data_IF_700702807799
#
_entry.id   IF_700702807799
#
_cell.length_a   1.000
_cell.length_b   1.000
_cell.length_c   1.000
_cell.angle_alpha   90.00
_cell.angle_beta   90.00
_cell.angle_gamma   90.00
#
_symmetry.space_group_name_H-M   'P 1'
#
loop_
_entity.id
_entity.type
_entity.pdbx_description
1 polymer ?
#
# COMPACT_ATOMS: atom_id res chain seq x y z
N UNK A 1 -49.91 70.25 -50.95
CA UNK A 1 -49.03 70.97 -50.19
C UNK A 1 -48.55 69.82 -49.14
N UNK A 2 -47.66 69.41 -49.31
CA UNK A 2 -47.34 68.58 -48.27
C UNK A 2 -45.94 68.90 -47.12
N UNK A 3 -46.08 69.45 -46.09
CA UNK A 3 -44.93 69.92 -45.44
C UNK A 3 -44.35 68.96 -44.53
N UNK A 4 -42.72 69.30 -44.92
CA UNK A 4 -41.89 68.41 -44.72
C UNK A 4 -41.63 68.70 -43.04
N UNK A 5 -41.95 67.28 -42.59
CA UNK A 5 -41.19 67.73 -40.88
C UNK A 5 -39.93 66.80 -41.29
N UNK A 6 -39.11 67.51 -40.83
CA UNK A 6 -37.45 67.23 -40.89
C UNK A 6 -37.11 66.36 -39.45
N UNK A 7 -36.12 65.44 -39.69
CA UNK A 7 -35.93 64.74 -39.12
C UNK A 7 -35.03 65.43 -38.13
N UNK A 8 -35.38 65.33 -36.58
CA UNK A 8 -34.68 66.22 -35.61
C UNK A 8 -33.11 65.60 -35.22
N UNK A 9 -31.94 66.20 -35.31
CA UNK A 9 -31.12 66.00 -34.93
C UNK A 9 -30.62 65.27 -33.56
N UNK A 10 -30.01 64.13 -33.06
CA UNK A 10 -30.10 63.65 -32.03
C UNK A 10 -29.41 64.81 -31.23
N UNK A 11 -30.01 64.66 -29.88
CA UNK A 11 -29.85 65.57 -28.97
C UNK A 11 -28.14 64.97 -28.33
N UNK A 12 -27.67 65.88 -27.48
CA UNK A 12 -26.60 65.61 -26.67
C UNK A 12 -26.23 63.95 -25.97
N UNK A 13 -27.45 63.92 -25.00
CA UNK A 13 -27.96 63.02 -24.55
C UNK A 13 -27.94 61.47 -25.04
N UNK A 14 -28.72 61.58 -25.92
CA UNK A 14 -28.68 60.26 -26.68
C UNK A 14 -27.46 59.67 -27.26
N UNK A 15 -26.58 60.79 -27.73
CA UNK A 15 -25.01 60.09 -28.60
C UNK A 15 -24.12 59.47 -27.11
N UNK A 16 -24.39 60.40 -25.67
CA UNK A 16 -23.93 60.14 -24.94
C UNK A 16 -24.19 58.63 -24.25
N UNK A 17 -25.35 58.35 -24.45
CA UNK A 17 -26.17 56.97 -23.95
C UNK A 17 -25.66 56.09 -24.97
N UNK A 18 -25.67 56.41 -26.38
CA UNK A 18 -25.17 55.64 -27.21
C UNK A 18 -23.77 54.89 -26.76
N UNK A 19 -22.65 55.87 -26.23
CA UNK A 19 -21.23 55.50 -26.13
C UNK A 19 -21.17 55.03 -25.02
N UNK A 20 -21.87 55.11 -23.66
CA UNK A 20 -22.42 54.44 -22.55
C UNK A 20 -22.33 52.40 -23.09
N UNK A 21 -23.70 52.39 -23.53
CA UNK A 21 -23.79 51.15 -23.55
C UNK A 21 -22.89 50.26 -24.83
N UNK A 22 -22.21 51.02 -25.55
CA UNK A 22 -20.76 50.71 -26.37
C UNK A 22 -19.65 50.17 -25.58
N UNK A 23 -19.36 51.00 -24.42
CA UNK A 23 -18.38 50.94 -23.66
C UNK A 23 -17.97 49.73 -22.69
N UNK A 24 -19.58 49.59 -21.69
CA UNK A 24 -20.01 48.86 -20.80
C UNK A 24 -19.39 47.35 -21.31
N UNK A 25 -20.07 46.56 -22.32
CA UNK A 25 -19.22 45.11 -22.46
C UNK A 25 -17.88 45.07 -23.01
N UNK A 26 -17.25 46.30 -23.55
CA UNK A 26 -15.50 46.36 -23.69
C UNK A 26 -14.96 46.28 -21.84
N UNK A 27 -15.26 46.58 -21.15
CA UNK A 27 -14.68 46.31 -19.95
C UNK A 27 -14.69 45.81 -19.19
N UNK A 28 -16.36 44.89 -19.63
CA UNK A 28 -16.40 43.42 -18.76
C UNK A 28 -15.52 42.37 -19.27
N UNK A 29 -15.18 42.38 -20.51
CA UNK A 29 -14.36 41.06 -21.39
C UNK A 29 -12.92 41.51 -20.96
N UNK A 30 -12.44 42.46 -21.26
CA UNK A 30 -11.19 42.79 -20.41
C UNK A 30 -11.11 42.62 -18.89
N UNK A 31 -11.88 42.51 -18.44
CA UNK A 31 -11.93 42.25 -16.51
C UNK A 31 -11.53 40.45 -16.81
N UNK A 32 -12.35 40.01 -17.38
CA UNK A 32 -12.88 38.14 -17.62
C UNK A 32 -11.41 37.68 -17.98
N UNK A 33 -10.97 38.28 -18.93
CA UNK A 33 -9.64 37.70 -19.25
C UNK A 33 -8.22 37.90 -18.33
N UNK A 34 -8.79 39.14 -17.44
CA UNK A 34 -7.64 39.36 -16.90
C UNK A 34 -7.78 38.62 -15.49
N UNK A 35 -8.26 38.07 -14.65
CA UNK A 35 -8.86 37.08 -13.86
C UNK A 35 -8.96 35.66 -14.71
N UNK A 36 -8.73 34.90 -15.84
CA UNK A 36 -8.39 33.86 -16.00
C UNK A 36 -6.67 33.84 -15.95
N UNK A 37 -6.04 34.56 -16.23
CA UNK A 37 -4.18 33.90 -16.25
C UNK A 37 -4.44 33.97 -14.97
N UNK A 38 -4.59 34.94 -13.56
CA UNK A 38 -4.70 34.95 -12.26
C UNK A 38 -5.28 33.36 -11.59
N UNK A 39 -6.46 33.24 -11.91
CA UNK A 39 -6.80 31.87 -11.48
C UNK A 39 -6.11 30.35 -12.06
N UNK A 40 -5.62 30.57 -13.37
CA UNK A 40 -4.80 29.30 -14.06
C UNK A 40 -3.77 29.49 -13.39
N UNK A 41 -2.30 31.18 -12.99
CA UNK A 41 -1.23 30.76 -12.58
C UNK A 41 -1.33 30.20 -10.91
N UNK A 42 -2.67 30.68 -10.36
CA UNK A 42 -2.42 29.98 -9.09
C UNK A 42 -2.63 28.56 -8.88
N UNK A 43 -3.92 28.30 -9.87
CA UNK A 43 -4.14 26.45 -10.04
C UNK A 43 -2.47 25.54 -10.12
N UNK A 44 -2.34 26.17 -11.04
CA UNK A 44 -0.72 25.47 -11.50
C UNK A 44 0.26 25.46 -10.14
N UNK A 45 0.15 26.76 -9.98
CA UNK A 45 1.13 26.67 -8.71
C UNK A 45 0.70 25.76 -7.47
N UNK A 46 -0.49 25.73 -7.23
CA UNK A 46 -1.33 24.76 -5.99
C UNK A 46 -1.24 23.21 -6.59
N UNK A 47 -1.12 23.34 -8.07
CA UNK A 47 -1.02 21.57 -8.87
C UNK A 47 0.68 21.49 -8.55
N UNK A 48 1.23 22.03 -8.46
CA UNK A 48 2.85 21.96 -8.73
C UNK A 48 3.13 21.84 -6.88
N UNK A 49 2.52 22.41 -6.11
CA UNK A 49 2.83 22.20 -4.40
C UNK A 49 2.26 21.18 -4.25
N UNK A 50 1.38 20.62 -4.71
CA UNK A 50 0.40 19.49 -4.56
C UNK A 50 1.27 18.43 -4.64
N UNK A 51 1.89 18.32 -6.37
CA UNK A 51 2.86 17.10 -6.31
C UNK A 51 3.62 16.98 -5.81
N UNK A 52 5.02 18.41 -5.71
CA UNK A 52 5.64 18.23 -4.31
C UNK A 52 5.62 17.69 -2.96
N UNK A 53 4.35 17.90 -2.97
CA UNK A 53 4.34 17.70 -1.09
C UNK A 53 3.97 15.62 -1.53
N UNK A 54 3.30 15.61 -2.54
CA UNK A 54 3.09 14.02 -2.92
C UNK A 54 4.41 13.14 -2.92
N UNK A 55 5.04 14.24 -3.79
CA UNK A 55 6.70 13.62 -3.91
C UNK A 55 7.64 13.35 -2.84
N UNK A 56 7.67 14.64 -1.99
CA UNK A 56 8.15 14.60 -1.18
C UNK A 56 7.55 13.38 0.19
N UNK A 57 6.07 13.58 0.12
CA UNK A 57 5.57 12.46 1.35
C UNK A 57 6.24 10.94 0.52
N UNK A 58 6.37 10.70 -0.34
CA UNK A 58 6.25 9.53 -1.47
C UNK A 58 8.01 9.30 -1.26
N UNK A 59 8.86 10.03 -0.70
CA UNK A 59 10.37 9.87 -0.35
C UNK A 59 10.36 9.61 0.99
N UNK A 60 9.99 10.47 1.87
CA UNK A 60 9.68 10.17 3.33
C UNK A 60 8.72 8.96 3.43
N UNK A 61 8.37 8.53 3.25
CA UNK A 61 7.82 6.92 2.93
C UNK A 61 8.53 5.80 3.14
N UNK A 62 9.82 5.62 2.87
CA UNK A 62 10.75 4.80 2.62
C UNK A 62 11.51 4.99 3.94
N UNK A 63 11.94 5.58 4.20
CA UNK A 63 12.08 5.89 5.93
C UNK A 63 11.10 6.05 7.12
N UNK A 64 10.27 6.21 7.13
CA UNK A 64 8.92 6.53 7.34
C UNK A 64 8.69 5.52 8.04
N UNK A 65 8.48 4.30 7.11
CA UNK A 65 8.36 2.71 6.90
C UNK A 65 9.18 1.82 7.85
N UNK A 66 10.40 2.56 7.53
CA UNK A 66 11.82 1.78 8.55
C UNK A 66 11.55 2.25 10.38
N UNK A 67 11.04 3.03 9.97
CA UNK A 67 10.80 3.93 11.73
C UNK A 67 9.53 2.79 12.14
N UNK A 68 8.62 3.13 11.29
CA UNK A 68 7.47 2.12 11.91
C UNK A 68 8.03 0.88 12.07
N UNK A 69 8.70 0.18 11.15
CA UNK A 69 8.82 -1.26 11.37
C UNK A 69 9.68 -1.46 12.80
N UNK A 70 11.09 -0.55 13.28
CA UNK A 70 11.55 -0.43 14.46
C UNK A 70 10.81 -0.16 15.68
N UNK A 71 9.97 0.49 15.13
CA UNK A 71 8.86 0.40 16.58
C UNK A 71 8.06 -0.25 16.92
N UNK A 72 7.47 -0.90 16.13
CA UNK A 72 6.57 -1.86 15.73
C UNK A 72 7.47 -3.44 15.88
N UNK A 73 9.14 -3.87 15.84
CA UNK A 73 9.64 -4.47 16.49
C UNK A 73 10.01 -4.09 17.88
N UNK A 74 10.54 -3.24 18.53
CA UNK A 74 10.46 -3.12 19.43
C UNK A 74 9.13 -3.42 20.57
N UNK A 75 8.64 -2.88 19.95
CA UNK A 75 6.58 -3.40 20.64
C UNK A 75 6.61 -4.73 20.19
N UNK A 76 6.82 -5.47 19.79
CA UNK A 76 6.88 -7.10 19.84
C UNK A 76 7.44 -7.76 20.51
N UNK A 77 8.78 -7.17 20.85
CA UNK A 77 9.96 -7.94 21.28
C UNK A 77 9.66 -7.11 23.33
N UNK A 78 8.86 -5.93 23.47
CA UNK A 78 8.42 -5.74 24.57
C UNK A 78 8.32 -6.33 25.95
N UNK A 79 7.58 -7.33 25.46
CA UNK A 79 6.75 -8.58 26.64
C UNK A 79 7.96 -9.50 26.32
N UNK A 80 8.55 -10.22 25.59
CA UNK A 80 9.96 -10.65 25.40
C UNK A 80 11.16 -10.47 26.98
N UNK A 81 11.71 -8.71 26.83
CA UNK A 81 12.26 -7.67 27.18
C UNK A 81 12.00 -8.12 28.91
N UNK A 82 10.57 -7.81 28.73
CA UNK A 82 10.04 -7.75 30.46
C UNK A 82 10.16 -8.75 31.28
N UNK A 83 9.76 -9.80 30.94
CA UNK A 83 10.09 -11.12 31.04
C UNK A 83 12.21 -11.43 31.70
N UNK A 84 12.76 -11.29 30.51
CA UNK A 84 13.90 -11.48 31.05
C UNK A 84 14.68 -10.38 31.99
N UNK A 85 14.08 -8.71 31.71
CA UNK A 85 14.44 -7.78 32.80
C UNK A 85 13.96 -7.74 34.20
N UNK A 86 13.41 -8.97 34.42
CA UNK A 86 13.26 -9.56 35.88
C UNK A 86 14.82 -10.48 36.33
N UNK A 87 15.54 -10.60 35.71
CA UNK A 87 16.66 -11.10 35.83
C UNK A 87 18.09 -10.36 35.49
N UNK A 88 17.72 -9.89 34.36
CA UNK A 88 18.96 -8.82 34.08
C UNK A 88 18.69 -7.20 33.79
N UNK A 89 19.42 -6.22 33.92
CA UNK A 89 19.49 -4.86 33.60
C UNK A 89 18.78 -4.73 32.07
N UNK A 90 17.84 -3.77 31.83
CA UNK A 90 17.07 -3.87 30.78
C UNK A 90 18.29 -3.48 29.65
N UNK A 91 18.92 -3.22 29.54
CA UNK A 91 20.12 -2.74 28.51
C UNK A 91 20.67 -4.03 27.99
N UNK A 92 21.39 -5.31 28.64
CA UNK A 92 21.41 -6.26 28.68
C UNK A 92 20.35 -7.13 28.18
N UNK A 93 19.19 -7.19 28.55
CA UNK A 93 17.98 -8.03 27.98
C UNK A 93 17.41 -7.69 26.57
N UNK A 94 17.63 -6.12 26.28
CA UNK A 94 17.94 -6.43 24.95
C UNK A 94 18.84 -6.59 24.33
N UNK A 95 20.03 -6.30 24.41
CA UNK A 95 21.02 -7.21 23.95
C UNK A 95 20.88 -8.58 23.55
N UNK A 96 20.59 -9.06 24.72
CA UNK A 96 20.84 -10.46 24.59
C UNK A 96 19.52 -11.02 23.80
N UNK A 97 18.66 -10.29 23.76
CA UNK A 97 17.42 -11.05 23.17
C UNK A 97 17.76 -10.95 21.18
N UNK A 98 18.50 -9.20 21.01
CA UNK A 98 18.56 -9.35 19.42
C UNK A 98 19.89 -10.21 19.26
N UNK A 99 20.83 -10.39 20.28
CA UNK A 99 21.88 -11.20 19.26
C UNK A 99 21.45 -12.41 19.55
N UNK A 100 20.71 -13.37 20.16
CA UNK A 100 19.62 -14.49 20.43
C UNK A 100 19.06 -14.96 18.60
N UNK A 101 17.87 -13.69 18.78
CA UNK A 101 17.18 -13.18 17.46
C UNK A 101 18.29 -13.44 16.16
N UNK A 102 19.61 -13.01 16.25
CA UNK A 102 20.48 -13.04 15.06
C UNK A 102 20.69 -14.16 14.75
N UNK A 103 21.24 -15.05 15.63
CA UNK A 103 21.74 -16.25 15.51
C UNK A 103 20.83 -17.73 15.13
N UNK A 104 19.70 -16.92 15.49
CA UNK A 104 18.46 -17.63 15.00
C UNK A 104 18.53 -17.68 13.49
N UNK A 105 18.07 -16.42 13.53
CA UNK A 105 17.97 -15.75 11.85
C UNK A 105 19.46 -15.84 10.57
N UNK A 106 20.85 -15.77 11.37
CA UNK A 106 21.33 -16.15 10.71
C UNK A 106 22.20 -17.28 10.66
N UNK A 107 21.67 -18.53 11.44
CA UNK A 107 21.40 -19.73 11.53
C UNK A 107 20.82 -20.52 10.52
N UNK A 108 19.67 -19.76 10.81
CA UNK A 108 18.37 -20.31 9.36
C UNK A 108 19.21 -20.19 8.09
N UNK A 109 19.76 -18.78 7.83
CA UNK A 109 20.05 -18.06 6.83
C UNK A 109 21.51 -18.99 6.11
N UNK A 110 22.02 -19.79 7.22
CA UNK A 110 23.74 -20.33 6.85
C UNK A 110 23.21 -21.49 6.26
N UNK A 111 22.28 -22.60 6.76
CA UNK A 111 21.36 -23.32 6.16
C UNK A 111 20.96 -23.49 4.75
N UNK A 112 19.74 -22.40 4.52
CA UNK A 112 18.92 -22.07 3.90
C UNK A 112 19.43 -21.53 2.73
N UNK A 113 20.21 -20.98 2.62
CA UNK A 113 20.81 -20.10 1.64
C UNK A 113 22.04 -20.82 0.78
N UNK A 114 22.77 -21.82 1.26
CA UNK A 114 23.67 -22.62 -0.19
C UNK A 114 22.09 -23.92 -0.64
N UNK A 115 21.10 -24.13 0.10
CA UNK A 115 20.16 -25.58 -0.36
C UNK A 115 19.66 -24.61 -1.41
N UNK A 116 19.18 -22.92 -0.82
CA UNK A 116 18.82 -22.05 -2.25
C UNK A 116 19.43 -22.37 -3.50
N UNK A 117 20.71 -21.38 -3.49
CA UNK A 117 21.59 -21.63 -4.33
C UNK A 117 21.52 -22.68 -5.13
N UNK A 118 21.57 -23.80 -4.52
CA UNK A 118 21.90 -24.88 -5.10
C UNK A 118 20.46 -25.74 -6.11
N UNK A 119 19.54 -25.60 -5.58
CA UNK A 119 17.89 -25.76 -6.39
C UNK A 119 17.69 -24.95 -7.19
N UNK A 120 18.36 -23.23 -7.04
CA UNK A 120 18.02 -22.23 -7.62
C UNK A 120 18.90 -22.56 -9.04
N UNK A 121 20.16 -23.21 -8.94
CA UNK A 121 20.92 -23.37 -9.91
C UNK A 121 20.48 -24.63 -11.25
N UNK A 122 20.00 -25.50 -10.31
CA UNK A 122 19.50 -26.81 -11.22
C UNK A 122 18.39 -26.20 -11.58
N UNK A 123 17.32 -25.79 -11.11
CA UNK A 123 16.13 -24.65 -11.74
C UNK A 123 16.26 -23.94 -13.22
N UNK A 124 17.48 -23.48 -13.09
CA UNK A 124 18.26 -22.23 -14.45
C UNK A 124 18.67 -22.81 -15.75
N UNK A 125 19.34 -24.67 -15.06
CA UNK A 125 20.09 -25.22 -15.98
C UNK A 125 19.06 -26.68 -16.80
N UNK A 126 17.93 -27.00 -16.15
CA UNK A 126 16.79 -27.53 -16.30
C UNK A 126 15.22 -26.34 -17.46
N UNK A 127 15.56 -25.54 -17.36
CA UNK A 127 14.45 -24.38 -18.03
C UNK A 127 14.50 -24.40 -19.20
N UNK A 128 15.51 -24.59 -19.79
CA UNK A 128 15.63 -24.58 -21.22
C UNK A 128 15.21 -25.85 -21.99
N UNK A 129 15.20 -27.27 -21.47
CA UNK A 129 14.45 -28.38 -21.26
C UNK A 129 13.22 -27.84 -21.53
N UNK A 130 12.70 -27.60 -20.43
CA UNK A 130 10.79 -27.65 -20.20
C UNK A 130 10.62 -26.60 -21.26
N UNK A 131 11.43 -25.57 -21.83
CA UNK A 131 11.20 -24.52 -22.95
C UNK A 131 10.79 -25.50 -24.41
N UNK A 132 11.89 -26.02 -24.81
CA UNK A 132 11.77 -26.99 -25.57
C UNK A 132 10.77 -28.35 -25.64
N UNK A 133 10.61 -28.94 -24.52
CA UNK A 133 9.02 -29.78 -24.35
C UNK A 133 7.95 -28.99 -24.58
N UNK A 134 7.68 -28.13 -24.10
CA UNK A 134 6.41 -26.91 -23.89
C UNK A 134 6.65 -26.55 -25.33
N UNK A 135 7.66 -26.33 -26.17
CA UNK A 135 7.18 -25.55 -27.26
C UNK A 135 7.46 -26.75 -28.40
N UNK A 136 7.44 -28.29 -27.95
CA UNK A 136 7.17 -29.19 -29.08
C UNK A 136 5.80 -29.49 -28.49
N UNK A 137 5.64 -29.72 -27.54
CA UNK A 137 3.90 -29.27 -27.40
C UNK A 137 2.76 -28.60 -28.25
N UNK A 138 3.34 -27.45 -28.19
CA UNK A 138 2.41 -26.39 -28.67
C UNK A 138 2.89 -26.74 -30.19
N UNK A 139 3.68 -26.43 -30.72
CA UNK A 139 3.74 -27.03 -32.16
C UNK A 139 2.61 -28.71 -32.83
N UNK A 140 2.35 -29.00 -31.87
CA UNK A 140 1.44 -30.07 -32.08
C UNK A 140 0.33 -30.21 -32.09
N UNK A 141 -0.24 -28.67 -31.46
CA UNK A 141 -1.76 -28.58 -31.32
C UNK A 141 -2.13 -27.13 -31.95
N UNK A 142 -1.40 -25.84 -31.45
CA UNK A 142 -1.81 -25.08 -32.70
C UNK A 142 -0.27 -23.98 -32.68
N UNK A 143 0.40 -24.12 -33.97
CA UNK A 143 1.40 -23.17 -34.76
C UNK A 143 1.73 -21.30 -34.64
N UNK A 144 0.09 -20.82 -34.53
CA UNK A 144 -0.28 -19.43 -34.73
C UNK A 144 0.58 -18.40 -33.20
N UNK A 145 -0.03 -19.41 -32.22
CA UNK A 145 0.70 -19.04 -30.44
C UNK A 145 1.83 -18.70 -30.16
N UNK A 146 2.89 -19.48 -30.68
CA UNK A 146 4.40 -20.03 -30.99
C UNK A 146 4.92 -18.82 -30.05
N UNK A 147 5.38 -17.82 -30.99
CA UNK A 147 6.32 -16.81 -30.45
C UNK A 147 5.69 -16.29 -29.27
N UNK A 148 4.87 -15.95 -28.71
CA UNK A 148 4.27 -14.78 -27.54
C UNK A 148 3.96 -16.08 -26.57
N UNK A 149 4.18 -17.44 -26.46
CA UNK A 149 3.97 -17.84 -25.18
C UNK A 149 5.43 -18.56 -24.68
N UNK A 150 6.37 -18.58 -25.76
CA UNK A 150 7.87 -19.12 -25.57
C UNK A 150 8.43 -17.57 -25.17
N UNK A 151 8.00 -16.39 -25.96
CA UNK A 151 8.57 -15.11 -25.30
C UNK A 151 8.29 -15.35 -24.17
N UNK A 152 7.16 -15.46 -23.65
CA UNK A 152 6.44 -14.94 -22.08
C UNK A 152 7.51 -16.05 -21.26
N UNK A 153 7.76 -17.22 -21.46
CA UNK A 153 7.93 -17.82 -20.64
C UNK A 153 9.49 -17.89 -20.56
N UNK A 154 10.87 -17.44 -21.87
CA UNK A 154 11.75 -16.99 -21.86
C UNK A 154 11.62 -15.91 -20.46
N UNK A 155 10.85 -14.74 -21.02
CA UNK A 155 10.88 -13.43 -20.19
C UNK A 155 10.72 -13.69 -18.79
N UNK A 156 9.87 -14.81 -18.25
CA UNK A 156 9.84 -15.58 -16.93
C UNK A 156 10.87 -15.77 -16.27
N UNK A 157 11.85 -16.60 -17.11
CA UNK A 157 13.06 -17.48 -17.08
C UNK A 157 13.74 -16.72 -16.70
N UNK A 158 14.02 -15.02 -17.62
CA UNK A 158 15.17 -14.47 -17.42
C UNK A 158 15.02 -13.55 -16.36
N UNK A 159 13.98 -13.12 -15.70
CA UNK A 159 13.37 -12.52 -14.78
C UNK A 159 14.08 -13.59 -13.68
N UNK A 160 13.62 -14.98 -13.92
CA UNK A 160 13.62 -15.68 -12.13
C UNK A 160 15.08 -15.72 -12.43
N UNK A 161 16.09 -16.04 -13.29
CA UNK A 161 17.55 -15.81 -13.51
C UNK A 161 18.41 -14.96 -12.71
N UNK A 162 17.86 -13.81 -13.17
CA UNK A 162 18.31 -12.23 -12.78
C UNK A 162 17.50 -12.32 -11.05
N UNK A 163 17.01 -12.86 -10.95
CA UNK A 163 16.57 -12.54 -9.66
C UNK A 163 17.82 -13.37 -8.63
N UNK A 164 17.89 -14.87 -8.98
CA UNK A 164 18.72 -16.19 -8.09
C UNK A 164 20.06 -14.94 -8.55
N UNK A 165 20.77 -14.50 -10.19
CA UNK A 165 22.08 -13.97 -9.71
C UNK A 165 22.10 -12.93 -8.81
N UNK A 166 21.04 -11.87 -8.58
CA UNK A 166 21.36 -11.29 -7.39
C UNK A 166 20.56 -11.23 -5.68
N UNK A 167 20.32 -12.65 -5.44
CA UNK A 167 20.66 -13.06 -4.73
C UNK A 167 21.68 -12.46 -3.32
N UNK A 168 22.76 -12.89 -3.63
CA UNK A 168 24.00 -12.18 -3.21
C UNK A 168 23.75 -10.41 -2.59
N UNK A 169 23.67 -10.00 -3.65
CA UNK A 169 23.24 -8.36 -3.91
C UNK A 169 22.00 -8.32 -2.90
N UNK A 170 21.01 -8.99 -2.90
CA UNK A 170 19.82 -8.87 -1.70
C UNK A 170 20.08 -9.76 -0.75
N UNK A 171 20.54 -10.31 -0.39
CA UNK A 171 21.00 -10.80 1.17
C UNK A 171 22.03 -9.82 2.03
N UNK A 172 22.87 -9.16 1.15
CA UNK A 172 23.99 -8.36 1.66
C UNK A 172 22.93 -6.72 2.00
N UNK A 173 22.06 -6.42 1.29
CA UNK A 173 21.36 -5.60 1.52
C UNK A 173 20.27 -6.38 2.38
N UNK A 174 19.35 -6.72 2.38
CA UNK A 174 18.55 -7.13 3.23
C UNK A 174 19.44 -7.00 5.05
N UNK A 175 20.21 -7.84 4.54
CA UNK A 175 21.28 -7.53 5.90
C UNK A 175 21.66 -6.56 6.62
N UNK A 176 22.07 -5.41 5.60
CA UNK A 176 22.26 -4.12 6.16
C UNK A 176 20.87 -3.33 6.83
N UNK A 177 19.73 -3.75 5.83
CA UNK A 177 18.47 -3.29 6.13
C UNK A 177 17.83 -3.89 8.03
N UNK A 178 18.44 -5.02 7.52
CA UNK A 178 18.11 -5.73 9.18
C UNK A 178 19.13 -5.07 10.30
N UNK A 179 19.89 -4.43 9.74
CA UNK A 179 21.10 -3.93 11.12
C UNK A 179 20.71 -2.76 11.56
N UNK A 180 20.24 -1.83 10.80
CA UNK A 180 19.84 -0.80 10.54
C UNK A 180 18.56 -0.80 11.41
N UNK A 181 17.42 -1.59 11.00
CA UNK A 181 15.61 -1.66 11.77
C UNK A 181 16.47 -2.31 13.01
N UNK A 182 17.47 -3.11 13.68
CA UNK A 182 17.79 -3.59 14.82
C UNK A 182 18.22 -2.33 15.57
N UNK A 183 19.44 -1.81 14.95
CA UNK A 183 20.39 -0.84 15.40
C UNK A 183 19.05 -0.01 16.14
N UNK A 184 18.21 1.05 14.98
CA UNK A 184 17.00 2.07 14.88
C UNK A 184 16.35 1.88 16.30
N UNK A 185 15.50 0.53 16.26
CA UNK A 185 15.01 -0.47 17.30
C UNK A 185 15.24 0.09 18.92
N UNK A 186 16.47 -0.34 19.17
CA UNK A 186 17.27 -0.69 19.74
C UNK A 186 17.75 0.65 20.60
N UNK A 187 17.51 1.79 19.35
CA UNK A 187 17.46 2.96 20.38
C UNK A 187 16.06 3.97 20.17
N UNK A 188 15.24 3.56 19.68
CA UNK A 188 13.72 3.48 20.14
C UNK A 188 13.45 2.97 21.28
N UNK A 189 13.60 1.56 21.70
CA UNK A 189 13.65 1.12 22.83
C UNK A 189 14.17 1.38 24.14
N UNK A 190 15.37 1.65 23.84
CA UNK A 190 15.77 3.02 24.99
C UNK A 190 15.41 3.92 24.94
N UNK A 191 14.79 5.16 24.55
CA UNK A 191 14.17 6.11 24.13
C UNK A 191 12.71 6.03 25.08
N UNK A 192 12.22 4.90 24.30
CA UNK A 192 10.92 4.81 25.01
C UNK A 192 9.98 4.91 26.38
N UNK A 193 11.05 5.00 27.44
CA UNK A 193 10.31 5.82 28.34
C UNK A 193 10.29 7.42 28.65
N UNK A 194 11.42 7.92 27.94
CA UNK A 194 11.65 9.62 28.27
C UNK A 194 10.47 9.98 27.47
N UNK A 195 10.19 9.04 25.65
CA UNK A 195 9.24 9.36 24.91
C UNK A 195 8.13 9.72 25.73
N UNK A 196 7.71 8.46 26.64
CA UNK A 196 6.39 8.49 27.32
C UNK A 196 6.35 9.77 28.26
N UNK A 197 7.47 9.70 28.80
CA UNK A 197 7.42 11.19 29.91
C UNK A 197 7.41 12.72 28.91
N UNK A 198 7.97 12.30 28.11
CA UNK A 198 7.84 13.51 27.45
C UNK A 198 6.40 14.22 26.60
N UNK A 199 5.61 12.92 25.88
CA UNK A 199 4.30 12.86 26.07
C UNK A 199 3.50 12.81 26.85
N UNK A 200 3.13 12.46 28.09
CA UNK A 200 2.54 12.66 29.26
C UNK A 200 2.65 14.14 29.38
N UNK A 201 3.91 14.86 29.12
CA UNK A 201 3.81 15.89 29.76
C UNK A 201 2.87 16.82 29.17
N UNK A 202 2.73 16.82 27.76
CA UNK A 202 1.38 17.89 27.06
C UNK A 202 0.11 17.70 27.12
N UNK A 203 -0.33 16.46 28.24
CA UNK A 203 -1.47 16.38 28.74
C UNK A 203 -1.81 16.85 30.30
N UNK A 204 -2.58 17.04 30.79
CA UNK A 204 -3.07 17.66 32.55
C UNK A 204 -2.96 16.43 33.39
N UNK A 205 -2.59 16.49 34.49
CA UNK A 205 -1.95 15.53 35.19
C UNK A 205 -3.46 14.46 35.22
N UNK A 206 -4.80 15.07 35.10
CA UNK A 206 -5.90 14.28 35.95
C UNK A 206 -6.19 12.86 34.78
N UNK A 207 -5.87 13.40 33.37
CA UNK A 207 -5.81 12.12 32.48
C UNK A 207 -4.48 11.44 32.16
N UNK A 208 -3.57 11.86 32.66
CA UNK A 208 -2.07 10.87 32.87
C UNK A 208 -1.77 9.28 32.46
N UNK A 209 -2.59 8.97 33.69
CA UNK A 209 -3.40 7.49 33.83
C UNK A 209 -3.86 7.10 32.98
N UNK A 210 -5.30 7.35 32.19
CA UNK A 210 -5.90 7.25 31.15
C UNK A 210 -5.26 6.69 29.78
N UNK A 211 -4.41 8.13 29.79
CA UNK A 211 -3.36 8.21 28.42
C UNK A 211 -1.96 6.79 28.55
N UNK A 212 -1.47 6.61 29.46
CA UNK A 212 -0.50 5.53 30.02
C UNK A 212 -1.38 4.29 29.34
N UNK A 213 -2.63 3.88 30.09
CA UNK A 213 -2.63 2.54 29.98
C UNK A 213 -3.58 2.46 28.28
N UNK A 214 -3.91 3.18 27.31
CA UNK A 214 -4.29 3.42 26.08
C UNK A 214 -3.14 3.15 25.54
N UNK A 215 -1.77 3.49 25.34
CA UNK A 215 -0.92 3.96 25.24
C UNK A 215 -0.10 2.24 25.29
N UNK A 216 -0.42 1.81 26.82
CA UNK A 216 -0.13 0.33 26.55
C UNK A 216 -0.91 -0.46 26.25
N UNK A 217 -1.74 -0.78 25.75
CA UNK A 217 -3.19 -1.23 25.10
C UNK A 217 -2.91 -1.21 23.54
N UNK A 218 -2.58 0.05 22.75
CA UNK A 218 -1.98 0.37 21.49
C UNK A 218 -0.93 -0.45 21.07
N UNK A 219 0.01 -0.29 22.48
CA UNK A 219 1.38 -1.27 22.22
C UNK A 219 1.25 -2.64 22.46
N UNK A 220 0.86 -2.94 22.99
CA UNK A 220 0.30 -4.70 23.45
C UNK A 220 -0.29 -5.19 21.99
N UNK A 221 -1.53 -4.51 21.55
CA UNK A 221 -1.90 -4.74 20.22
C UNK A 221 -0.82 -4.67 19.20
N UNK A 222 -0.36 -3.57 18.77
CA UNK A 222 0.75 -3.65 17.72
C UNK A 222 1.93 -4.93 17.68
N UNK A 223 1.85 -4.86 18.72
CA UNK A 223 3.45 -6.13 19.45
C UNK A 223 2.76 -7.61 18.85
N UNK A 224 1.05 -8.11 19.26
CA UNK A 224 0.55 -8.87 18.92
C UNK A 224 0.14 -9.34 17.57
N UNK A 225 -0.11 -8.30 16.53
CA UNK A 225 -0.04 -8.21 15.21
C UNK A 225 0.89 -8.62 14.88
N UNK A 226 2.20 -8.38 15.16
CA UNK A 226 3.70 -8.49 14.63
C UNK A 226 3.58 -10.44 14.88
N UNK A 227 3.70 -10.39 15.95
CA UNK A 227 3.67 -12.10 16.24
C UNK A 227 2.84 -12.75 15.56
N UNK A 228 1.36 -12.58 15.50
CA UNK A 228 0.82 -13.13 14.23
C UNK A 228 0.56 -12.97 13.23
N UNK A 229 1.42 -11.99 12.59
CA UNK A 229 1.93 -11.99 11.37
C UNK A 229 3.72 -13.25 11.01
N UNK A 230 4.71 -13.46 12.51
CA UNK A 230 5.78 -14.32 12.20
C UNK A 230 5.00 -15.21 12.32
N UNK A 231 3.89 -15.60 12.70
CA UNK A 231 3.19 -17.44 13.04
C UNK A 231 2.59 -17.61 12.20
N UNK A 232 2.03 -16.87 11.38
CA UNK A 232 0.95 -16.88 9.74
C UNK A 232 2.01 -17.28 8.70
N UNK A 233 3.22 -16.30 8.13
CA UNK A 233 4.25 -16.28 7.87
C UNK A 233 4.82 -17.99 7.89
N UNK A 234 5.08 -18.41 9.12
CA UNK A 234 5.94 -19.86 9.07
C UNK A 234 4.64 -20.39 8.72
N UNK A 235 3.56 -20.24 9.34
CA UNK A 235 2.78 -21.84 8.80
C UNK A 235 2.91 -21.91 7.46
N UNK A 236 2.16 -20.46 6.52
CA UNK A 236 1.82 -20.28 4.93
C UNK A 236 3.29 -21.43 4.70
N UNK A 237 4.71 -20.89 4.85
CA UNK A 237 5.88 -20.99 4.15
C UNK A 237 6.02 -22.87 4.32
N UNK A 238 5.75 -23.25 5.75
CA UNK A 238 5.56 -24.61 5.98
C UNK A 238 4.50 -25.46 5.25
N UNK A 239 3.12 -24.91 5.42
CA UNK A 239 2.26 -25.62 4.55
C UNK A 239 2.64 -25.61 2.97
N UNK A 240 3.10 -24.46 2.75
CA UNK A 240 3.54 -24.63 1.14
C UNK A 240 4.95 -25.22 0.79
N UNK A 241 5.97 -25.64 1.62
CA UNK A 241 7.00 -26.29 1.62
C UNK A 241 6.25 -28.07 1.53
N UNK A 242 5.54 -28.17 2.37
CA UNK A 242 4.88 -29.94 2.51
C UNK A 242 4.18 -29.91 1.43
N UNK A 243 3.07 -29.06 1.05
CA UNK A 243 2.66 -29.47 -0.12
C UNK A 243 3.22 -29.48 -1.37
N UNK A 244 4.45 -28.67 -1.86
CA UNK A 244 5.23 -29.32 -2.96
C UNK A 244 5.81 -30.30 -2.92
N UNK A 245 6.42 -30.73 -1.63
CA UNK A 245 6.88 -32.15 -1.29
C UNK A 245 6.09 -33.45 -1.81
N UNK A 246 4.72 -33.05 -1.48
CA UNK A 246 3.66 -33.94 -1.83
C UNK A 246 3.73 -33.96 -3.31
N UNK A 247 3.67 -32.84 -3.90
CA UNK A 247 3.30 -32.91 -5.76
C UNK A 247 4.60 -33.42 -6.65
N UNK A 248 5.81 -33.72 -5.48
CA UNK A 248 6.97 -33.78 -6.25
C UNK A 248 7.89 -33.22 -7.43
N UNK A 249 7.41 -31.66 -6.91
CA UNK A 249 8.25 -30.42 -7.28
C UNK A 249 9.39 -30.53 -7.08
N UNK A 250 10.83 -30.82 -8.00
CA UNK A 250 11.86 -30.97 -8.29
C UNK A 250 12.50 -29.64 -7.32
N UNK A 251 12.22 -28.18 -7.14
CA UNK A 251 12.42 -26.93 -6.35
C UNK A 251 11.21 -26.60 -5.40
N UNK A 252 11.33 -27.41 -4.11
CA UNK A 252 10.15 -26.97 -3.01
C UNK A 252 10.36 -26.12 -2.13
N UNK A 253 11.72 -25.73 -1.81
CA UNK A 253 12.50 -25.10 -0.92
C UNK A 253 12.40 -23.53 -1.62
N UNK A 254 12.81 -23.22 -2.91
CA UNK A 254 13.03 -21.91 -3.18
C UNK A 254 11.59 -21.09 -3.59
N UNK A 255 10.78 -22.26 -3.92
CA UNK A 255 9.12 -21.38 -3.89
C UNK A 255 8.34 -21.40 -2.65
N UNK A 256 8.73 -22.55 -1.57
CA UNK A 256 8.37 -22.18 -0.06
C UNK A 256 9.01 -20.83 0.61
N UNK A 257 9.99 -20.62 0.21
CA UNK A 257 10.92 -19.23 0.69
C UNK A 257 10.24 -18.20 0.17
N UNK A 258 10.21 -18.04 -1.08
CA UNK A 258 9.38 -16.82 -1.94
C UNK A 258 8.01 -16.65 -1.52
N UNK A 259 7.03 -17.32 -1.01
CA UNK A 259 6.00 -17.72 -0.79
C UNK A 259 5.96 -17.25 0.80
N UNK A 260 6.93 -17.35 1.77
CA UNK A 260 7.16 -16.68 2.94
C UNK A 260 7.85 -15.45 3.10
N UNK A 261 8.91 -14.82 2.17
CA UNK A 261 9.17 -13.91 2.04
C UNK A 261 7.91 -12.67 1.03
N UNK A 262 7.37 -12.96 0.34
CA UNK A 262 6.25 -12.29 0.15
C UNK A 262 5.01 -12.29 1.23
N UNK A 263 4.94 -13.14 2.11
CA UNK A 263 4.09 -12.84 3.35
C UNK A 263 4.45 -11.86 4.19
N UNK A 264 5.99 -12.31 4.92
CA UNK A 264 6.46 -11.30 5.29
C UNK A 264 6.53 -9.63 4.60
N UNK A 265 6.87 -9.59 3.62
CA UNK A 265 7.19 -8.29 3.15
C UNK A 265 5.54 -7.44 3.20
N UNK A 266 4.77 -8.05 2.43
CA UNK A 266 3.59 -7.63 2.64
C UNK A 266 2.82 -6.92 3.16
N UNK A 267 2.83 -7.35 4.51
CA UNK A 267 1.74 -6.75 5.31
C UNK A 267 3.18 -5.59 5.95
N UNK A 268 4.69 -5.82 5.98
CA UNK A 268 5.73 -4.69 6.37
C UNK A 268 5.88 -3.24 5.73
N UNK A 269 5.38 -3.65 4.51
CA UNK A 269 4.76 -2.05 3.54
C UNK A 269 3.35 -1.67 2.96
N UNK A 270 2.71 -1.35 3.54
CA UNK A 270 1.36 -0.54 2.62
C UNK A 270 1.80 0.18 1.88
N UNK A 271 2.77 0.93 1.30
CA UNK A 271 3.05 0.94 0.29
C UNK A 271 3.66 -0.13 -1.01
N UNK A 272 3.96 -1.04 -0.55
CA UNK A 272 4.34 -2.42 -1.01
C UNK A 272 3.26 -2.90 -2.18
N UNK A 273 2.29 -2.43 -0.66
CA UNK A 273 0.97 -3.25 -1.40
C UNK A 273 0.40 -2.82 -2.53
N UNK A 274 0.75 -1.47 -2.26
CA UNK A 274 -0.53 -0.20 -3.46
C UNK A 274 0.72 -0.77 -4.89
N UNK A 275 2.32 -0.74 -4.87
CA UNK A 275 3.02 -1.19 -6.19
C UNK A 275 2.45 -2.57 -6.43
N UNK A 276 2.54 -3.82 -5.94
CA UNK A 276 2.08 -4.61 -6.35
C UNK A 276 0.73 -4.78 -6.65
N UNK A 277 -0.35 -4.37 -6.05
CA UNK A 277 -1.48 -4.12 -6.24
C UNK A 277 -1.50 -3.64 -7.89
N UNK A 278 -0.91 -2.99 -7.77
CA UNK A 278 -0.81 -1.98 -9.28
C UNK A 278 -0.11 -2.93 -10.47
N UNK A 279 0.30 -4.14 -10.39
CA UNK A 279 0.92 -4.64 -10.69
C UNK A 279 0.26 -6.47 -11.14
N UNK A 280 -0.20 -6.86 -9.70
CA UNK A 280 -1.18 -8.02 -9.64
C UNK A 280 -2.96 -7.86 -9.82
N UNK A 281 -2.87 -6.34 -9.99
CA UNK A 281 -4.35 -6.31 -10.03
C UNK A 281 -5.74 -6.58 -11.29
N UNK A 282 -4.68 -7.29 -12.03
CA UNK A 282 -5.52 -7.70 -13.54
C UNK A 282 -5.63 -9.11 -13.49
N UNK A 283 -5.74 -9.72 -12.59
CA UNK A 283 -5.88 -11.12 -12.74
C UNK A 283 -7.01 -12.02 -12.27
N UNK A 284 -7.78 -10.95 -10.80
CA UNK A 284 -8.41 -11.54 -10.01
C UNK A 284 -9.73 -11.04 -10.30
N UNK A 285 -10.26 -10.37 -11.73
CA UNK A 285 -11.96 -9.92 -11.83
C UNK A 285 -13.04 -10.85 -12.50
N UNK A 286 -12.15 -12.18 -12.80
CA UNK A 286 -13.24 -12.87 -13.44
C UNK A 286 -14.16 -14.01 -12.83
N UNK A 287 -14.55 -14.00 -11.68
CA UNK A 287 -15.56 -14.69 -10.94
C UNK A 287 -16.01 -14.01 -10.49
N UNK A 288 -17.87 -13.75 -11.31
CA UNK A 288 -18.94 -12.95 -11.41
C UNK A 288 -19.91 -14.10 -9.95
N UNK A 289 -19.50 -13.46 -8.62
CA UNK A 289 -20.25 -14.34 -7.71
C UNK A 289 -21.83 -13.65 -8.00
N UNK A 290 -22.93 -14.64 -8.29
CA UNK A 290 -24.28 -14.35 -8.59
C UNK A 290 -24.85 -14.26 -7.01
N UNK A 291 -25.44 -13.28 -6.33
CA UNK A 291 -26.16 -13.43 -5.57
C UNK A 291 -27.00 -14.20 -5.56
N UNK A 292 -27.08 -15.72 -4.87
CA UNK A 292 -28.35 -16.44 -4.16
C UNK A 292 -29.37 -15.51 -3.56
N UNK A 293 -30.23 -14.89 -4.46
CA UNK A 293 -31.64 -14.14 -3.76
C UNK A 293 -32.40 -15.10 -3.30
N UNK A 294 -32.79 -15.89 -2.36
CA UNK A 294 -33.57 -17.36 -2.27
C UNK A 294 -33.66 -17.58 -0.90
N UNK A 295 -33.68 -16.59 -0.12
CA UNK A 295 -34.06 -16.99 1.07
C UNK A 295 -35.47 -16.35 1.78
N UNK A 296 -36.49 -16.73 1.79
CA UNK A 296 -38.13 -15.95 1.90
C UNK A 296 -38.20 -15.19 3.26
N UNK A 297 -38.88 -13.78 2.68
CA UNK A 297 -39.49 -13.38 3.76
C UNK A 297 -40.61 -12.18 3.39
N UNK A 298 -41.32 -11.88 2.85
CA UNK A 298 -42.77 -10.99 2.83
C UNK A 298 -43.45 -11.29 1.86
N UNK A 299 -44.20 -13.06 2.17
CA UNK A 299 -45.69 -12.58 2.26
C UNK A 299 -46.35 -11.71 3.52
N UNK A 300 -47.44 -10.85 2.37
CA UNK A 300 -47.73 -9.83 3.86
C UNK A 300 -47.76 -8.59 2.54
N UNK A 301 -47.99 -8.51 1.89
CA UNK A 301 -48.77 -7.18 0.97
C UNK A 301 -49.21 -6.74 0.00
N UNK A 302 -50.88 -7.84 -0.31
CA UNK A 302 -51.58 -8.29 -1.17
C UNK A 302 -52.98 -8.06 -0.61
N UNK A 303 -53.91 -7.69 0.50
CA UNK A 303 -55.04 -7.60 0.78
C UNK A 303 -55.74 -5.79 0.24
N UNK A 304 -57.36 -5.72 -0.11
CA UNK A 304 -57.55 -4.91 -0.74
C UNK A 304 -57.73 -3.44 -0.57
N UNK A 305 -57.63 -2.62 -0.90
CA UNK A 305 -58.24 -0.94 -0.99
C UNK A 305 -59.63 -1.04 0.15
N UNK A 306 -59.39 -0.06 0.66
CA UNK A 306 -61.01 0.80 1.12
C UNK A 306 -59.73 1.85 1.94
N UNK A 307 -60.32 3.17 1.63
CA UNK A 307 -61.53 4.08 1.67
C UNK A 307 -61.31 5.42 2.07
N UNK A 308 -61.60 6.07 1.68
CA UNK A 308 -62.08 7.42 2.21
C UNK A 308 -60.89 8.45 3.11
N UNK A 309 -60.47 9.69 2.24
CA UNK A 309 -60.95 11.17 2.70
C UNK A 309 -60.64 11.83 3.96
N UNK A 310 -60.02 12.29 3.84
CA UNK A 310 -60.31 13.73 4.84
C UNK A 310 -58.83 15.01 4.79
N UNK A 311 -59.26 15.72 4.48
CA UNK A 311 -58.75 17.30 4.57
C UNK A 311 -58.52 17.23 5.97
N UNK A 312 -57.64 17.90 6.29
CA UNK A 312 -57.12 19.03 7.55
C UNK A 312 -56.22 19.99 6.84
N UNK A 313 -56.03 21.11 6.69
CA UNK A 313 -54.69 21.95 6.81
C UNK A 313 -54.34 22.40 8.07
N UNK A 314 -53.52 23.79 7.89
CA UNK A 314 -53.13 24.53 9.01
C UNK A 314 -52.46 24.65 10.48
N UNK A 315 -51.04 24.45 10.42
CA UNK A 315 -50.48 25.64 11.19
C UNK A 315 -49.80 26.44 9.96
#
# INVERSE_FOLDING_TARGET
MNRRCTVRPPTDDQKNTRQALVEEPARLSMALQALDWRAATIGAAALGVLLVLLFAAWKFAGPLTLLLAAIATALALAPLVARLERWLPRVAAVLLLYFVAFLILGGIGWLVIPALSSQAQEAVDWAPQLIDTVQQWINRWNPLEQGRVVDFLKSQLTRFAGAIASLPLLIVSATFQLVLIVTLSIYWLLALPGLRQFTLSFFPRDRREQVKDVLGEMGQAMGGYIRGTVIDATAIGLLTYIGLLVIGIEFPLVLALLAFVRRVVAPALPLVGCRLAGAGGRLERDHPIRPKRDFGLQDFRSLPQQGQLAHCGSS
#
